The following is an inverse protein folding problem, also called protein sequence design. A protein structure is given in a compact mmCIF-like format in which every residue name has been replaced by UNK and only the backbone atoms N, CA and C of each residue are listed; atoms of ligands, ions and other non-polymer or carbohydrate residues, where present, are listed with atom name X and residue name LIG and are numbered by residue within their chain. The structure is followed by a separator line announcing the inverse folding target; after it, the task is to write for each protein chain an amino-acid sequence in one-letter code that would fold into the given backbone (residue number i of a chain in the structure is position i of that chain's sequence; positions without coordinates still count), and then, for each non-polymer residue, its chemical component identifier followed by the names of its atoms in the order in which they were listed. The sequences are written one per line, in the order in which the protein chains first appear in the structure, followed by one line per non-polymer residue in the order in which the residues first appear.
data_IF_683978693281
#
_entry.id   IF_683978693281
#
_cell.length_a   1.000
_cell.length_b   1.000
_cell.length_c   1.000
_cell.angle_alpha   90.00
_cell.angle_beta   90.00
_cell.angle_gamma   90.00
#
_symmetry.space_group_name_H-M   'P 1'
#
loop_
_entity.id
_entity.type
_entity.pdbx_description
1 polymer ?
#
# COMPACT_ATOMS: atom_id res chain seq x y z
N UNK A 1 11.71 -20.40 2.02
CA UNK A 1 12.37 -19.89 0.58
C UNK A 1 12.33 -21.35 0.10
N UNK A 2 12.38 -21.12 -1.20
CA UNK A 2 11.93 -21.73 -2.63
C UNK A 2 12.79 -21.58 -3.84
N UNK A 3 13.07 -22.73 -4.72
CA UNK A 3 13.92 -22.34 -5.92
C UNK A 3 15.25 -21.89 -5.75
N UNK A 4 16.14 -22.23 -6.81
CA UNK A 4 17.19 -22.12 -6.70
C UNK A 4 18.07 -20.43 -6.39
N UNK A 5 17.13 -19.74 -6.81
CA UNK A 5 16.97 -18.18 -6.74
C UNK A 5 16.61 -17.52 -5.21
N UNK A 6 16.46 -18.00 -4.17
CA UNK A 6 15.90 -18.17 -2.63
C UNK A 6 14.88 -17.17 -3.00
N UNK A 7 13.68 -17.50 -3.37
CA UNK A 7 12.02 -16.91 -3.50
C UNK A 7 11.78 -17.20 -2.41
N UNK A 8 10.47 -16.31 -1.92
CA UNK A 8 10.12 -16.45 -0.49
C UNK A 8 8.85 -16.21 -0.82
N UNK A 9 7.94 -16.47 0.43
CA UNK A 9 6.83 -16.30 0.33
C UNK A 9 6.38 -16.37 1.82
N UNK A 10 4.93 -15.53 2.50
CA UNK A 10 4.72 -15.82 3.50
C UNK A 10 3.25 -15.24 3.74
N UNK A 11 2.96 -15.41 4.87
CA UNK A 11 1.53 -14.60 4.92
C UNK A 11 1.33 -14.78 6.64
N UNK A 12 0.26 -14.04 7.16
CA UNK A 12 -0.10 -13.37 8.37
C UNK A 12 -1.61 -13.14 8.23
N UNK A 13 -2.29 -13.35 9.38
CA UNK A 13 -3.40 -13.50 10.31
C UNK A 13 -3.47 -12.48 11.25
N UNK A 14 -3.73 -11.53 11.23
CA UNK A 14 -4.37 -10.59 12.79
C UNK A 14 -5.55 -10.37 13.55
N UNK A 15 -5.72 -10.84 14.31
CA UNK A 15 -7.63 -10.75 14.94
C UNK A 15 -7.52 -10.09 16.01
N UNK A 16 -8.11 -8.98 16.17
CA UNK A 16 -8.01 -8.14 17.70
C UNK A 16 -9.95 -8.07 17.97
N UNK A 17 -10.26 -8.64 19.48
CA UNK A 17 -11.07 -8.22 19.79
C UNK A 17 -11.25 -7.38 21.29
N UNK A 18 -12.13 -5.93 20.94
CA UNK A 18 -12.28 -5.69 22.68
C UNK A 18 -13.68 -6.03 23.50
N UNK A 19 -13.69 -6.35 24.69
CA UNK A 19 -14.76 -6.48 25.53
C UNK A 19 -15.18 -4.85 25.87
N UNK A 20 -16.19 -4.74 25.12
CA UNK A 20 -17.07 -3.47 25.28
C UNK A 20 -18.83 -3.63 25.53
N UNK A 21 -18.59 -3.02 26.59
CA UNK A 21 -20.10 -2.95 27.23
C UNK A 21 -21.07 -2.29 25.91
N UNK A 22 -22.28 -3.08 26.02
CA UNK A 22 -22.87 -2.52 25.04
C UNK A 22 -24.00 -1.05 25.58
N UNK A 23 -23.74 0.07 24.37
CA UNK A 23 -24.17 1.31 24.82
C UNK A 23 -23.56 1.91 25.41
N UNK A 24 -21.82 1.25 26.39
CA UNK A 24 -21.25 2.48 26.65
C UNK A 24 -20.76 3.48 25.70
N UNK A 25 -20.14 4.70 26.09
CA UNK A 25 -19.42 5.37 25.26
C UNK A 25 -18.03 4.83 24.66
N UNK A 26 -17.57 4.07 25.08
CA UNK A 26 -15.98 3.32 24.69
C UNK A 26 -16.63 2.70 23.16
N UNK A 27 -17.81 2.09 23.43
CA UNK A 27 -18.52 0.70 22.49
C UNK A 27 -18.84 1.67 21.17
N UNK A 28 -19.10 3.21 21.41
CA UNK A 28 -19.41 4.34 20.61
C UNK A 28 -18.00 4.62 20.08
N UNK A 29 -16.95 4.64 20.53
CA UNK A 29 -15.67 5.16 19.92
C UNK A 29 -14.57 4.47 19.71
N UNK A 30 -14.75 2.68 20.02
CA UNK A 30 -13.84 1.71 19.33
C UNK A 30 -14.48 0.84 18.49
N UNK A 31 -13.71 0.52 17.53
CA UNK A 31 -14.46 -0.79 16.96
C UNK A 31 -14.14 -2.04 17.53
N UNK A 32 -15.48 -3.26 17.73
CA UNK A 32 -15.47 -3.97 18.47
C UNK A 32 -14.05 -5.67 18.06
N UNK A 33 -14.45 -5.80 16.69
CA UNK A 33 -13.33 -6.34 16.18
C UNK A 33 -12.91 -6.00 15.11
N UNK A 34 -11.88 -6.33 14.68
CA UNK A 34 -10.74 -6.30 13.59
C UNK A 34 -10.10 -7.33 13.51
N UNK A 35 -10.52 -7.78 12.17
CA UNK A 35 -9.55 -8.85 11.11
C UNK A 35 -8.66 -8.52 10.12
N UNK A 36 -7.43 -8.85 9.96
CA UNK A 36 -6.91 -8.64 8.66
C UNK A 36 -6.11 -9.58 8.45
N UNK A 37 -5.93 -10.44 7.26
CA UNK A 37 -5.17 -11.15 6.28
C UNK A 37 -4.18 -10.63 5.16
N UNK A 38 -2.92 -11.27 5.18
CA UNK A 38 -2.11 -10.75 4.47
C UNK A 38 -1.52 -11.50 3.63
N UNK A 39 -0.53 -11.95 2.71
CA UNK A 39 0.15 -12.09 1.94
C UNK A 39 1.33 -11.82 1.20
N UNK A 40 2.21 -12.20 0.99
CA UNK A 40 3.26 -11.71 0.51
C UNK A 40 4.04 -12.74 -0.49
N UNK A 41 4.76 -12.24 -1.41
CA UNK A 41 5.52 -12.96 -2.43
C UNK A 41 6.94 -12.45 -2.75
N UNK A 42 8.40 -12.69 -2.89
CA UNK A 42 9.24 -12.48 -3.50
C UNK A 42 9.60 -13.21 -4.64
N UNK A 43 9.56 -13.64 -6.13
CA UNK A 43 10.31 -14.08 -6.96
C UNK A 43 11.29 -13.50 -7.24
N UNK A 44 12.56 -14.15 -7.79
CA UNK A 44 13.47 -14.17 -8.21
C UNK A 44 13.86 -14.86 -9.79
N UNK A 45 14.45 -13.78 -10.64
CA UNK A 45 14.26 -14.53 -11.88
C UNK A 45 16.01 -14.02 -12.28
N UNK A 46 16.53 -15.12 -13.08
CA UNK A 46 18.04 -14.53 -13.67
C UNK A 46 18.67 -14.62 -12.89
N UNK A 47 18.88 -15.55 -12.05
CA UNK A 47 19.89 -15.51 -11.32
C UNK A 47 20.16 -13.83 -9.97
N UNK A 48 18.77 -13.69 -9.74
CA UNK A 48 18.77 -12.39 -8.61
C UNK A 48 18.49 -11.32 -9.57
N UNK A 49 18.54 -11.32 -10.99
CA UNK A 49 19.03 -9.87 -11.90
C UNK A 49 17.43 -9.03 -11.57
N UNK A 50 16.31 -9.87 -11.97
CA UNK A 50 14.93 -9.25 -11.59
C UNK A 50 14.18 -9.96 -10.33
N UNK A 51 13.77 -9.07 -10.03
CA UNK A 51 12.92 -9.39 -8.45
C UNK A 51 11.11 -9.10 -8.92
N UNK A 52 10.37 -9.71 -8.71
CA UNK A 52 8.96 -9.90 -8.89
C UNK A 52 8.33 -9.36 -7.48
N UNK A 53 8.11 -8.60 -6.61
CA UNK A 53 7.03 -8.74 -5.60
C UNK A 53 5.87 -8.08 -5.56
N UNK A 54 5.11 -9.19 -5.11
CA UNK A 54 3.86 -8.72 -4.46
C UNK A 54 3.31 -9.02 -3.35
N UNK A 55 2.38 -8.43 -2.67
CA UNK A 55 1.69 -8.46 -1.60
C UNK A 55 0.32 -7.86 -1.51
N UNK A 56 -0.38 -8.00 -0.80
CA UNK A 56 -2.07 -7.93 -0.72
C UNK A 56 -2.90 -8.67 0.43
N UNK A 57 -3.72 -7.94 1.01
CA UNK A 57 -4.46 -8.27 1.99
C UNK A 57 -6.24 -7.91 1.76
N UNK A 58 -6.50 -8.53 2.93
CA UNK A 58 -8.14 -7.90 3.22
C UNK A 58 -8.46 -7.78 4.48
N UNK A 59 -8.72 -6.42 5.06
CA UNK A 59 -9.44 -6.35 6.27
C UNK A 59 -10.86 -6.29 6.87
N UNK A 60 -11.38 -6.36 7.56
CA UNK A 60 -13.20 -6.47 8.13
C UNK A 60 -12.64 -6.02 9.37
N UNK A 61 -13.34 -4.79 9.46
CA UNK A 61 -13.68 -4.41 11.22
C UNK A 61 -15.83 -4.63 11.19
N UNK A 62 -15.85 -4.80 12.46
CA UNK A 62 -17.08 -3.96 13.27
C UNK A 62 -17.16 -3.53 14.24
N UNK A 63 -18.37 -2.34 14.65
CA UNK A 63 -18.67 -2.11 15.98
C UNK A 63 -20.04 -1.67 15.93
N UNK A 64 -20.35 -0.25 16.91
CA UNK A 64 -21.86 0.44 16.80
C UNK A 64 -21.53 1.10 15.52
N UNK A 65 -22.79 1.27 15.09
CA UNK A 65 -22.97 2.39 13.95
C UNK A 65 -21.62 3.69 14.29
N UNK A 66 -21.97 4.60 15.66
CA UNK A 66 -20.93 5.46 15.37
C UNK A 66 -19.74 4.89 15.58
N UNK A 67 -19.15 3.74 16.35
CA UNK A 67 -17.94 3.48 16.18
C UNK A 67 -17.41 3.67 14.52
N UNK A 68 -18.53 2.49 14.08
CA UNK A 68 -17.82 2.69 11.76
C UNK A 68 -18.00 3.86 11.46
N UNK A 69 -19.06 4.87 11.89
CA UNK A 69 -18.85 5.83 11.42
C UNK A 69 -17.76 6.88 11.65
N UNK A 70 -17.09 6.81 12.78
CA UNK A 70 -16.21 7.68 13.17
C UNK A 70 -15.00 7.21 12.20
N UNK A 71 -14.43 5.65 12.30
CA UNK A 71 -13.56 5.38 11.02
C UNK A 71 -13.66 5.71 9.83
N UNK A 72 -15.22 5.96 8.78
CA UNK A 72 -15.67 6.52 7.78
C UNK A 72 -14.93 8.06 7.59
N UNK A 73 -15.20 8.81 8.91
CA UNK A 73 -14.86 10.35 8.67
C UNK A 73 -13.33 10.20 9.39
N UNK A 74 -12.58 9.19 9.74
CA UNK A 74 -10.96 9.41 9.80
C UNK A 74 -10.71 10.28 8.62
N UNK A 75 -9.16 10.48 9.57
CA UNK A 75 -8.83 11.62 7.65
C UNK A 75 -7.69 10.01 6.93
N UNK A 76 -7.69 8.61 7.42
CA UNK A 76 -7.31 7.26 6.53
C UNK A 76 -8.30 7.33 5.23
N UNK A 77 -9.81 7.61 5.68
CA UNK A 77 -11.03 7.39 4.36
C UNK A 77 -11.62 8.71 4.44
N UNK A 78 -11.56 9.66 5.15
CA UNK A 78 -12.38 10.76 4.61
C UNK A 78 -13.68 10.72 3.86
N UNK A 79 -14.69 10.03 4.22
CA UNK A 79 -15.75 9.70 3.35
C UNK A 79 -17.08 10.87 3.31
N UNK A 80 -16.76 11.82 3.71
CA UNK A 80 -17.39 12.84 3.37
C UNK A 80 -16.83 13.96 2.84
N UNK A 81 -15.72 13.77 1.84
CA UNK A 81 -15.14 14.36 0.56
C UNK A 81 -16.59 14.70 -0.37
N UNK A 82 -16.26 15.93 -0.65
CA UNK A 82 -17.30 15.79 -2.04
C UNK A 82 -17.30 15.22 -3.01
N UNK A 83 -15.87 14.95 -3.60
CA UNK A 83 -15.65 14.64 -4.75
C UNK A 83 -14.97 13.21 -5.01
N UNK A 84 -15.96 12.32 -3.97
CA UNK A 84 -16.36 11.03 -3.67
C UNK A 84 -17.65 10.28 -3.77
N UNK A 85 -18.24 10.09 -5.05
CA UNK A 85 -20.08 10.22 -4.98
C UNK A 85 -19.70 8.50 -5.14
N UNK A 86 -18.73 7.72 -5.10
CA UNK A 86 -18.73 6.33 -5.16
C UNK A 86 -18.49 5.62 -3.92
N UNK A 87 -17.92 6.52 -2.69
CA UNK A 87 -17.32 6.09 -1.28
C UNK A 87 -18.22 6.85 -0.05
N UNK A 88 -19.51 7.21 -0.42
CA UNK A 88 -20.08 8.22 0.65
C UNK A 88 -20.21 7.70 1.80
N UNK A 89 -20.09 8.69 3.40
CA UNK A 89 -20.29 8.32 4.38
C UNK A 89 -21.86 7.60 4.52
N UNK A 90 -21.96 6.55 5.14
CA UNK A 90 -23.26 5.98 5.88
C UNK A 90 -23.01 5.45 6.81
N UNK A 91 -23.68 6.14 7.33
CA UNK A 91 -23.91 6.54 9.48
C UNK A 91 -25.02 5.25 10.13
N UNK A 92 -25.28 4.46 8.76
CA UNK A 92 -25.88 3.20 9.35
C UNK A 92 -24.81 1.90 9.29
N UNK A 93 -23.76 1.93 8.66
CA UNK A 93 -23.07 1.29 8.97
C UNK A 93 -22.69 0.38 10.32
N UNK A 94 -22.11 -0.70 10.28
CA UNK A 94 -22.21 -1.63 11.43
C UNK A 94 -20.73 -2.45 10.92
N UNK A 95 -20.22 -2.18 9.82
CA UNK A 95 -19.32 -3.04 9.44
C UNK A 95 -18.51 -2.42 8.48
N UNK A 96 -16.82 -2.42 7.62
CA UNK A 96 -16.07 -2.46 7.19
C UNK A 96 -15.72 -3.23 6.66
N UNK A 97 -15.57 -3.25 5.27
CA UNK A 97 -14.65 -4.88 4.53
C UNK A 97 -13.52 -3.96 3.28
N UNK A 98 -12.40 -4.02 3.40
CA UNK A 98 -11.81 -3.56 1.77
C UNK A 98 -10.34 -4.61 1.76
N UNK A 99 -9.51 -4.36 0.85
CA UNK A 99 -8.67 -5.01 0.18
C UNK A 99 -7.09 -3.67 -0.11
N UNK A 100 -6.17 -4.49 0.25
CA UNK A 100 -5.13 -3.24 -0.39
C UNK A 100 -3.99 -4.72 -1.35
N UNK A 101 -3.81 -4.47 -2.97
CA UNK A 101 -2.91 -4.99 -3.60
C UNK A 101 -1.50 -4.08 -3.71
N UNK A 102 -0.59 -4.73 -3.30
CA UNK A 102 0.77 -3.70 -4.39
C UNK A 102 1.36 -4.28 -4.93
N UNK A 103 1.93 -3.96 -6.46
CA UNK A 103 3.08 -5.24 -7.18
C UNK A 103 4.45 -4.44 -7.56
N UNK A 104 5.50 -4.78 -7.28
CA UNK A 104 7.12 -4.20 -7.70
C UNK A 104 7.32 -5.23 -8.68
N UNK A 105 8.05 -4.72 -9.58
CA UNK A 105 9.09 -5.66 -10.69
C UNK A 105 10.26 -4.72 -11.06
N UNK A 106 11.24 -5.26 -10.44
CA UNK A 106 12.58 -4.43 -10.11
C UNK A 106 13.44 -5.38 -11.02
N UNK A 107 14.14 -4.40 -12.25
CA UNK A 107 15.76 -5.23 -12.46
C UNK A 107 16.68 -4.48 -11.12
N UNK A 108 16.93 -5.09 -10.20
CA UNK A 108 18.29 -5.24 -9.17
C UNK A 108 19.65 -5.48 -9.68
N UNK A 109 19.82 -6.06 -10.51
CA UNK A 109 21.18 -6.36 -11.11
C UNK A 109 21.36 -6.11 -12.15
N UNK A 110 22.74 -5.30 -13.04
CA UNK A 110 23.04 -5.33 -13.80
C UNK A 110 24.32 -4.28 -14.08
N UNK A 111 25.18 -3.67 -15.22
CA UNK A 111 26.11 -3.08 -15.06
C UNK A 111 25.97 -1.65 -15.25
N UNK A 112 25.50 -0.91 -16.17
CA UNK A 112 24.73 0.03 -15.87
C UNK A 112 22.95 0.58 -15.65
N UNK A 113 22.56 -0.25 -16.79
CA UNK A 113 20.45 -0.04 -16.41
C UNK A 113 20.23 -1.25 -14.94
N UNK A 114 19.31 -0.29 -14.53
CA UNK A 114 18.44 -0.77 -13.47
C UNK A 114 17.43 0.18 -13.70
N UNK A 115 15.82 -0.75 -13.61
CA UNK A 115 14.98 0.24 -13.68
C UNK A 115 13.52 -0.43 -12.29
N UNK A 116 12.39 0.03 -12.06
CA UNK A 116 11.81 -0.63 -11.60
C UNK A 116 10.35 0.07 -12.05
N UNK A 117 9.31 -0.61 -11.42
CA UNK A 117 7.92 -0.05 -11.51
C UNK A 117 7.38 -0.55 -10.28
N UNK A 118 6.51 -0.17 -9.79
CA UNK A 118 5.70 -0.42 -8.46
C UNK A 118 4.17 -0.06 -8.89
N UNK A 119 3.52 -0.34 -8.33
CA UNK A 119 1.63 -0.26 -8.27
C UNK A 119 1.26 -0.87 -7.00
N UNK A 120 0.29 0.20 -6.40
CA UNK A 120 -0.51 0.06 -5.25
C UNK A 120 -1.71 0.41 -5.24
N UNK A 121 -2.66 -0.59 -4.43
CA UNK A 121 -4.50 -0.22 -5.03
C UNK A 121 -4.52 -0.66 -3.73
N UNK A 122 -5.91 0.58 -2.61
CA UNK A 122 -5.65 0.63 -1.67
C UNK A 122 -7.49 0.51 -2.04
N UNK A 123 -8.52 -0.24 -1.54
CA UNK A 123 -9.78 -0.36 -1.61
C UNK A 123 -10.61 1.06 -0.44
N UNK A 124 -11.52 2.04 -1.20
CA UNK A 124 -12.34 2.54 -0.23
C UNK A 124 -12.11 2.08 1.42
N UNK A 125 -12.21 1.32 1.50
CA UNK A 125 -12.99 0.44 3.02
C UNK A 125 -11.93 -0.70 3.59
N UNK A 126 -10.63 -0.50 2.98
CA UNK A 126 -9.35 -1.00 3.53
C UNK A 126 -8.73 -0.53 4.98
N UNK A 127 -9.08 -1.16 6.31
CA UNK A 127 -8.79 -0.54 7.27
C UNK A 127 -7.86 -1.32 7.75
N UNK A 128 -6.65 -0.59 8.89
CA UNK A 128 -5.79 -1.82 9.70
C UNK A 128 -5.35 -0.91 10.99
N UNK A 129 -5.93 0.57 11.29
CA UNK A 129 -5.44 0.71 11.89
C UNK A 129 -5.35 0.62 13.13
N UNK A 130 -6.21 -0.68 13.50
CA UNK A 130 -6.38 -1.22 15.13
C UNK A 130 -5.78 -2.38 15.11
N UNK A 131 -5.21 -2.63 13.59
CA UNK A 131 -3.56 -4.04 14.37
C UNK A 131 -2.42 -3.63 13.30
N UNK A 132 -2.39 -2.49 12.69
CA UNK A 132 -1.14 -2.14 11.99
C UNK A 132 -1.87 -0.51 11.61
N UNK A 133 -0.90 0.33 10.80
CA UNK A 133 -0.71 1.60 10.50
C UNK A 133 -1.79 1.97 9.31
N UNK A 134 -2.57 2.31 8.81
CA UNK A 134 -3.25 3.06 7.44
C UNK A 134 -2.93 4.58 7.43
N UNK A 135 -2.53 5.34 6.64
CA UNK A 135 -2.22 6.45 6.35
C UNK A 135 -3.24 7.43 5.52
N UNK A 136 -3.70 6.30 4.54
CA UNK A 136 -4.93 6.67 3.23
C UNK A 136 -5.46 5.10 3.03
N UNK A 137 -6.63 5.19 2.43
CA UNK A 137 -7.42 4.00 1.42
C UNK A 137 -8.17 4.77 0.23
N UNK A 138 -8.51 4.19 -0.83
CA UNK A 138 -9.19 4.86 -1.85
C UNK A 138 -7.88 5.08 -2.46
N UNK A 139 -6.83 4.56 -3.09
CA UNK A 139 -5.47 4.94 -3.72
C UNK A 139 -5.41 3.81 -4.75
N UNK A 140 -4.88 4.72 -5.71
CA UNK A 140 -3.93 3.85 -6.91
C UNK A 140 -2.69 4.32 -7.11
N UNK A 141 -1.70 4.05 -6.44
CA UNK A 141 -0.54 5.02 -6.45
C UNK A 141 0.45 4.15 -7.50
N UNK A 142 1.08 4.77 -8.62
CA UNK A 142 1.85 4.02 -9.83
C UNK A 142 3.11 4.81 -9.49
N UNK A 143 4.78 4.44 -9.12
CA UNK A 143 5.82 5.08 -9.51
C UNK A 143 6.48 3.77 -10.58
N UNK A 144 7.43 4.54 -11.24
CA UNK A 144 8.48 3.54 -12.21
C UNK A 144 9.98 4.82 -12.10
N UNK A 145 10.76 4.09 -12.38
CA UNK A 145 12.28 4.66 -12.06
C UNK A 145 13.13 4.06 -13.04
N UNK A 146 14.09 5.14 -13.75
CA UNK A 146 15.19 4.03 -14.44
C UNK A 146 16.30 4.91 -14.23
N UNK A 147 17.41 4.02 -13.80
CA UNK A 147 18.66 4.53 -13.33
C UNK A 147 19.72 4.02 -13.95
N UNK A 148 20.76 4.96 -14.70
CA UNK A 148 21.33 4.33 -15.74
C UNK A 148 23.01 4.89 -14.68
N UNK A 149 23.93 4.06 -14.32
CA UNK A 149 24.97 3.93 -13.20
C UNK A 149 26.12 3.63 -14.15
N UNK A 150 27.67 4.14 -13.43
CA UNK A 150 28.65 4.04 -13.65
C UNK A 150 29.24 3.57 -12.43
N UNK A 151 30.16 2.58 -11.98
CA UNK A 151 30.76 1.72 -11.20
C UNK A 151 32.38 1.54 -11.29
N UNK A 152 32.73 1.78 -12.51
CA UNK A 152 34.15 1.61 -12.62
C UNK A 152 34.89 2.78 -13.06
N UNK A 153 35.73 3.53 -11.88
CA UNK A 153 36.67 4.45 -11.82
C UNK A 153 37.07 5.03 -13.07
N UNK A 154 36.54 6.13 -13.56
CA UNK A 154 37.22 6.83 -14.52
C UNK A 154 38.11 7.80 -13.75
N UNK A 155 38.74 8.63 -15.15
CA UNK A 155 39.71 9.64 -14.45
C UNK A 155 39.14 10.77 -13.59
N UNK A 156 37.96 11.03 -13.95
CA UNK A 156 37.41 12.01 -13.21
C UNK A 156 36.48 11.76 -11.91
N UNK A 157 35.54 10.58 -12.03
CA UNK A 157 34.82 10.32 -11.03
C UNK A 157 34.71 8.93 -10.95
N UNK A 158 35.15 8.53 -9.52
CA UNK A 158 34.56 7.16 -9.30
C UNK A 158 33.25 6.38 -9.14
N UNK A 159 32.55 6.76 -9.25
CA UNK A 159 30.98 6.37 -9.46
C UNK A 159 30.16 7.76 -9.94
N UNK A 160 29.38 7.71 -10.11
CA UNK A 160 28.24 8.53 -10.78
C UNK A 160 26.97 7.79 -11.71
N UNK A 161 25.95 8.29 -11.46
CA UNK A 161 24.64 7.82 -11.65
C UNK A 161 23.87 9.15 -12.01
N UNK A 162 22.44 8.68 -13.25
CA UNK A 162 21.51 9.85 -13.39
C UNK A 162 20.34 8.53 -13.46
N UNK A 163 18.90 9.72 -12.29
CA UNK A 163 18.36 8.91 -12.46
C UNK A 163 16.56 9.68 -12.89
N UNK A 164 16.00 8.83 -13.53
CA UNK A 164 14.46 9.39 -13.50
C UNK A 164 13.45 8.63 -12.59
N UNK A 165 12.85 9.22 -12.13
CA UNK A 165 11.40 8.62 -11.09
C UNK A 165 10.30 9.83 -11.88
N UNK A 166 9.14 8.64 -11.68
CA UNK A 166 8.17 9.26 -11.94
C UNK A 166 6.54 8.78 -11.19
N UNK A 167 5.89 9.26 -10.75
CA UNK A 167 4.85 8.80 -9.92
C UNK A 167 3.66 9.71 -10.24
N UNK A 168 2.51 8.40 -9.97
CA UNK A 168 0.99 9.55 -10.21
C UNK A 168 0.17 8.31 -8.95
N UNK A 169 -0.48 9.54 -8.77
CA UNK A 169 -1.53 9.20 -7.37
C UNK A 169 -2.75 9.38 -7.58
N UNK A 170 -4.04 8.53 -7.81
CA UNK A 170 -5.25 8.52 -8.52
C UNK A 170 -6.44 8.16 -7.10
N UNK A 171 -7.54 8.17 -7.39
CA UNK A 171 -8.50 7.85 -6.28
C UNK A 171 -8.84 6.26 -7.34
N UNK A 172 -9.28 5.30 -6.86
CA UNK A 172 -9.35 4.19 -7.73
C UNK A 172 -10.74 4.46 -9.20
N UNK A 173 -11.66 6.09 -8.64
CA UNK A 173 -12.30 5.81 -9.81
C UNK A 173 -11.64 7.01 -10.77
N UNK A 174 -10.01 7.25 -10.70
CA UNK A 174 -9.18 7.87 -11.71
C UNK A 174 -9.18 9.49 -11.47
N UNK A 175 -9.64 9.89 -10.36
CA UNK A 175 -9.18 11.59 -10.14
C UNK A 175 -7.77 11.92 -9.59
N UNK A 176 -7.12 12.21 -10.16
CA UNK A 176 -5.96 12.41 -10.01
C UNK A 176 -5.36 13.48 -8.87
N UNK A 177 -4.98 13.11 -7.67
CA UNK A 177 -4.46 13.51 -6.54
C UNK A 177 -3.04 14.11 -6.63
N UNK A 178 -2.07 13.23 -7.28
CA UNK A 178 -0.85 13.85 -7.36
C UNK A 178 0.04 13.69 -8.44
N UNK A 179 0.98 13.91 -9.08
CA UNK A 179 2.01 13.55 -10.10
C UNK A 179 3.35 14.08 -9.55
N UNK A 180 4.24 13.46 -9.75
CA UNK A 180 6.09 14.27 -9.90
C UNK A 180 6.71 13.21 -10.90
N UNK A 181 7.81 14.34 -11.38
CA UNK A 181 8.51 13.82 -11.99
C UNK A 181 9.96 14.25 -10.84
N UNK A 182 11.03 13.49 -11.48
CA UNK A 182 12.20 13.92 -10.48
C UNK A 182 13.51 13.21 -11.40
N UNK A 183 14.61 13.93 -11.82
CA UNK A 183 15.33 13.69 -11.93
C UNK A 183 16.64 13.80 -10.94
N UNK A 184 17.47 12.96 -10.69
CA UNK A 184 18.52 13.09 -10.28
C UNK A 184 19.79 12.72 -10.73
N UNK A 185 21.13 13.74 -10.92
CA UNK A 185 22.40 13.50 -11.35
C UNK A 185 23.33 13.46 -9.45
N UNK A 186 24.25 12.39 -9.80
CA UNK A 186 24.68 12.49 -8.35
C UNK A 186 26.23 11.72 -8.39
#
# INVERSE_FOLDING_TARGET
EFGANQSTAGFLVNYMHRDLETGSALADLYTRNALAVAGNALLRFNGGAYEFRASGGGSMLNGTEKAVERVQRSSAHYAQRPDRDYARLDPTLTSLAGWSVQLNFDKVSGRHWLWGANTKIDSENFEVNDIAQLNGADGWMTNANIRWRETQPGKVFRTYYAQLDAQTDTTLRGLRQSGRVRGVFN
#
